data_IF_382557607596
#
_entry.id   IF_382557607596
#
_cell.length_a   1.000
_cell.length_b   1.000
_cell.length_c   1.000
_cell.angle_alpha   90.00
_cell.angle_beta   90.00
_cell.angle_gamma   90.00
#
_symmetry.space_group_name_H-M   'P 1'
#
loop_
_entity.id
_entity.type
_entity.pdbx_description
1 polymer ?
#
# COMPACT_ATOMS: atom_id res chain seq x y z
N UNK A 1 30.88 8.01 -40.67
CA UNK A 1 31.41 7.62 -39.06
C UNK A 1 30.50 8.67 -38.44
N UNK A 2 29.72 9.58 -39.22
CA UNK A 2 29.50 11.13 -38.34
C UNK A 2 27.56 10.98 -37.84
N UNK A 3 26.89 10.11 -37.89
CA UNK A 3 25.77 9.98 -37.49
C UNK A 3 25.28 9.32 -35.97
N UNK A 4 26.63 8.80 -35.25
CA UNK A 4 26.60 8.46 -34.31
C UNK A 4 26.35 9.15 -32.84
N UNK A 5 26.81 9.89 -33.02
CA UNK A 5 27.37 11.19 -32.10
C UNK A 5 25.94 11.68 -31.09
N UNK A 6 24.93 12.38 -32.36
CA UNK A 6 23.81 12.92 -32.13
C UNK A 6 22.66 11.98 -31.31
N UNK A 7 22.69 10.49 -31.63
CA UNK A 7 21.78 9.73 -30.85
C UNK A 7 22.29 9.49 -29.70
N UNK A 8 23.57 9.13 -29.72
CA UNK A 8 24.38 8.92 -28.47
C UNK A 8 23.56 9.92 -27.06
N UNK A 9 24.10 11.24 -27.93
CA UNK A 9 24.01 12.32 -26.88
C UNK A 9 22.25 12.46 -26.20
N UNK A 10 21.36 12.13 -27.44
CA UNK A 10 19.88 11.77 -27.04
C UNK A 10 19.77 11.44 -26.07
N UNK A 11 20.39 9.61 -26.17
CA UNK A 11 20.12 8.63 -25.28
C UNK A 11 20.39 9.19 -23.94
N UNK A 12 21.63 9.90 -23.70
CA UNK A 12 22.27 10.60 -22.51
C UNK A 12 21.52 11.10 -21.84
N UNK A 13 21.28 12.50 -22.26
CA UNK A 13 19.67 13.32 -22.06
C UNK A 13 18.44 12.77 -21.47
N UNK A 14 17.44 11.42 -22.47
CA UNK A 14 16.85 10.82 -21.37
C UNK A 14 17.58 10.06 -20.49
N UNK A 15 18.20 9.77 -20.40
CA UNK A 15 18.66 8.86 -19.01
C UNK A 15 18.85 9.71 -17.76
N UNK A 16 19.30 10.80 -17.84
CA UNK A 16 19.48 12.11 -16.91
C UNK A 16 18.19 12.61 -16.68
N UNK A 17 17.45 12.80 -17.44
CA UNK A 17 16.08 13.51 -17.33
C UNK A 17 15.12 12.35 -16.59
N UNK A 18 15.06 11.12 -16.86
CA UNK A 18 14.42 10.23 -15.73
C UNK A 18 15.25 10.07 -14.49
N UNK A 19 16.73 10.16 -14.48
CA UNK A 19 17.21 9.54 -13.20
C UNK A 19 16.66 11.23 -12.14
N UNK A 20 16.84 12.06 -13.24
CA UNK A 20 16.31 13.35 -11.97
C UNK A 20 14.82 13.40 -11.67
N UNK A 21 13.97 13.01 -12.70
CA UNK A 21 12.33 12.94 -12.46
C UNK A 21 12.38 11.34 -11.17
N UNK A 22 12.87 10.72 -11.40
CA UNK A 22 12.91 9.72 -10.28
C UNK A 22 13.24 10.33 -8.74
N UNK A 23 14.34 11.14 -8.22
CA UNK A 23 14.83 11.46 -7.57
C UNK A 23 13.71 12.55 -6.77
N UNK A 24 13.42 13.15 -7.84
CA UNK A 24 12.08 14.25 -7.12
C UNK A 24 11.15 13.36 -6.76
N UNK A 25 10.78 12.39 -6.84
CA UNK A 25 9.36 11.56 -6.69
C UNK A 25 9.85 10.88 -5.11
N UNK A 26 10.97 10.27 -5.30
CA UNK A 26 10.83 9.75 -4.20
C UNK A 26 11.32 11.05 -2.84
N UNK A 27 11.84 12.26 -3.23
CA UNK A 27 11.97 13.25 -1.94
C UNK A 27 10.60 13.78 -2.20
N UNK A 28 9.26 13.89 -2.73
CA UNK A 28 7.96 14.18 -2.42
C UNK A 28 7.73 13.18 -1.02
N UNK A 29 7.45 11.90 -1.63
CA UNK A 29 7.39 10.60 -0.45
C UNK A 29 8.00 10.51 1.22
N UNK A 30 9.35 10.92 0.61
CA UNK A 30 9.60 11.29 2.15
C UNK A 30 9.67 12.67 2.82
N UNK A 31 9.40 13.59 2.11
CA UNK A 31 8.76 14.78 2.86
C UNK A 31 7.68 14.36 3.38
N UNK A 32 6.37 13.96 2.32
CA UNK A 32 5.16 13.48 2.91
C UNK A 32 5.31 12.43 4.37
N UNK A 33 6.22 11.50 4.34
CA UNK A 33 6.65 10.44 5.51
C UNK A 33 6.75 11.73 6.49
N UNK A 34 7.58 12.54 6.41
CA UNK A 34 8.24 13.22 8.00
C UNK A 34 7.32 13.97 8.50
N UNK A 35 6.55 14.84 6.86
CA UNK A 35 5.63 16.24 7.74
C UNK A 35 3.96 14.74 8.18
N UNK A 36 4.32 13.74 7.78
CA UNK A 36 3.22 12.47 8.56
C UNK A 36 3.77 13.00 9.82
N UNK A 37 4.95 12.06 10.30
CA UNK A 37 5.43 12.32 11.42
C UNK A 37 5.02 13.26 12.65
N UNK A 38 5.12 14.61 11.51
CA UNK A 38 5.12 15.71 12.71
C UNK A 38 3.80 16.07 12.74
N UNK A 39 2.52 14.82 12.64
CA UNK A 39 1.10 15.08 12.35
C UNK A 39 0.54 16.52 11.48
N UNK A 40 1.31 16.65 10.30
CA UNK A 40 1.01 17.71 9.54
C UNK A 40 0.47 17.75 8.07
N UNK A 41 -0.54 17.12 8.57
CA UNK A 41 -1.41 15.90 7.96
C UNK A 41 -2.07 16.26 6.09
N UNK A 42 -2.95 17.91 6.46
CA UNK A 42 -2.54 18.91 5.26
C UNK A 42 -1.86 18.88 4.24
N UNK A 43 -0.33 19.00 4.68
CA UNK A 43 1.04 19.37 4.06
C UNK A 43 1.32 17.49 3.43
N UNK A 44 1.55 16.93 3.97
CA UNK A 44 1.28 15.28 3.90
C UNK A 44 0.62 15.43 2.82
N UNK A 45 -0.29 15.05 2.88
CA UNK A 45 -1.68 14.46 1.82
C UNK A 45 -1.27 15.46 0.52
N UNK A 46 -0.92 16.79 0.56
CA UNK A 46 -0.30 17.48 -0.70
C UNK A 46 1.27 16.74 -1.49
N UNK A 47 1.54 16.78 -0.51
CA UNK A 47 3.33 16.24 -0.80
C UNK A 47 2.69 14.73 -1.27
N UNK A 48 2.08 13.22 -1.04
CA UNK A 48 1.79 12.06 -1.61
C UNK A 48 1.27 12.12 -2.38
N UNK A 49 -0.19 13.24 -2.93
CA UNK A 49 -0.50 13.37 -4.20
C UNK A 49 0.43 13.93 -5.52
N UNK A 50 1.54 14.90 -4.73
CA UNK A 50 2.14 15.26 -6.07
C UNK A 50 3.25 13.99 -6.38
N UNK A 51 3.76 12.91 -4.90
CA UNK A 51 4.21 12.05 -5.29
C UNK A 51 3.82 11.07 -6.09
N UNK A 52 2.71 10.31 -5.70
CA UNK A 52 0.98 9.87 -6.45
C UNK A 52 1.82 10.02 -7.92
N UNK A 53 0.97 11.55 -8.73
CA UNK A 53 1.15 11.91 -9.66
C UNK A 53 2.50 11.30 -10.69
N UNK A 54 3.93 12.14 -9.82
CA UNK A 54 5.07 11.93 -10.49
C UNK A 54 5.70 10.10 -10.43
N UNK A 55 5.01 9.64 -9.95
CA UNK A 55 5.27 7.67 -9.76
C UNK A 55 4.37 7.31 -11.08
N UNK A 56 3.07 7.69 -11.03
CA UNK A 56 1.89 7.27 -12.23
C UNK A 56 2.97 7.73 -13.21
N UNK A 57 3.03 8.96 -13.74
CA UNK A 57 3.48 9.29 -14.79
C UNK A 57 5.36 8.56 -15.02
N UNK A 58 6.08 8.18 -14.66
CA UNK A 58 7.06 7.48 -14.57
C UNK A 58 6.48 5.99 -14.78
N UNK A 59 5.64 5.40 -14.82
CA UNK A 59 4.57 4.04 -14.95
C UNK A 59 5.67 3.19 -13.24
N UNK A 60 6.00 4.04 -12.31
CA UNK A 60 6.43 3.13 -10.86
C UNK A 60 4.74 3.29 -10.18
N UNK A 61 4.28 2.14 -10.63
CA UNK A 61 2.90 1.79 -10.10
C UNK A 61 2.60 1.58 -8.57
N UNK A 62 3.61 0.97 -8.36
CA UNK A 62 3.97 0.45 -7.02
C UNK A 62 4.09 1.56 -6.02
N UNK A 63 4.55 2.30 -6.30
CA UNK A 63 4.95 3.52 -5.61
C UNK A 63 4.17 4.26 -5.45
N UNK A 64 3.21 4.60 -6.95
CA UNK A 64 2.42 5.47 -6.88
C UNK A 64 0.90 5.16 -6.44
N UNK A 65 0.55 3.52 -6.17
CA UNK A 65 -0.48 3.39 -5.45
C UNK A 65 -0.11 3.21 -3.62
N UNK A 66 0.96 3.31 -3.18
CA UNK A 66 1.05 3.67 -1.76
C UNK A 66 1.07 5.02 -1.81
N UNK A 67 1.48 5.92 -2.20
CA UNK A 67 1.06 7.13 -2.38
C UNK A 67 -0.35 7.69 -2.28
N UNK A 68 -0.66 7.14 -3.39
CA UNK A 68 -2.58 7.56 -3.36
C UNK A 68 -3.06 6.56 -1.82
N UNK A 69 -2.73 5.55 -1.80
CA UNK A 69 -3.33 4.85 -0.44
C UNK A 69 -2.67 6.10 1.03
N UNK A 70 -1.73 6.19 1.15
CA UNK A 70 -1.89 7.13 1.92
C UNK A 70 -2.33 8.51 1.94
N UNK A 71 -2.66 9.37 1.05
CA UNK A 71 -2.90 10.37 0.76
C UNK A 71 -4.84 9.98 0.76
N UNK A 72 -5.36 8.86 0.69
CA UNK A 72 -6.71 8.69 1.08
C UNK A 72 -6.83 8.56 2.70
N UNK A 73 -6.22 7.57 3.18
CA UNK A 73 -6.54 7.76 4.05
C UNK A 73 -6.50 9.10 4.89
N UNK A 74 -5.76 10.76 5.00
CA UNK A 74 -5.37 11.44 5.07
C UNK A 74 -6.91 12.33 4.68
N UNK A 75 -7.46 12.05 3.56
CA UNK A 75 -8.35 12.46 3.06
C UNK A 75 -9.93 11.93 4.35
N UNK A 76 -9.97 10.54 4.27
CA UNK A 76 -10.27 9.92 5.35
C UNK A 76 -10.26 9.75 6.46
N UNK A 77 -9.28 10.39 7.44
CA UNK A 77 -9.30 11.60 8.62
C UNK A 77 -9.75 12.68 8.48
N UNK A 78 -10.23 13.53 7.33
CA UNK A 78 -10.39 15.21 7.36
C UNK A 78 -12.17 14.55 7.41
N UNK A 79 -12.52 13.41 6.92
CA UNK A 79 -13.77 13.35 6.47
C UNK A 79 -14.16 13.66 5.23
N UNK A 80 -13.33 14.05 4.14
CA UNK A 80 -13.36 14.22 2.72
C UNK A 80 -13.63 12.45 1.87
N UNK A 81 -14.59 12.02 2.45
CA UNK A 81 -15.05 10.28 1.70
C UNK A 81 -15.13 10.07 -0.10
N UNK A 82 -15.30 11.49 -0.11
CA UNK A 82 -15.77 11.00 -1.39
C UNK A 82 -14.21 10.97 -2.68
N UNK A 83 -13.27 12.05 -2.17
CA UNK A 83 -11.91 12.23 -2.47
C UNK A 83 -11.26 11.08 -2.42
N UNK A 84 -11.27 10.76 -0.95
CA UNK A 84 -10.25 9.51 -0.32
C UNK A 84 -10.80 7.93 -1.17
N UNK A 85 -12.99 8.33 -2.01
CA UNK A 85 -12.93 6.63 -2.53
C UNK A 85 -12.77 6.51 -3.95
N UNK A 86 -12.29 8.09 -4.65
CA UNK A 86 -11.94 8.81 -5.62
C UNK A 86 -10.35 8.27 -6.05
N UNK A 87 -9.48 8.47 -5.33
CA UNK A 87 -8.41 8.10 -5.40
C UNK A 87 -8.08 6.69 -5.28
N UNK A 88 -8.72 5.84 -4.24
CA UNK A 88 -8.68 4.20 -4.24
C UNK A 88 -9.22 3.78 -5.30
N UNK A 89 -10.08 4.53 -6.01
CA UNK A 89 -10.39 3.79 -7.40
C UNK A 89 -9.34 4.48 -8.47
N UNK A 90 -9.33 5.58 -8.62
CA UNK A 90 -7.85 5.31 -9.19
C UNK A 90 -6.28 4.84 -8.97
N UNK A 91 -6.15 4.27 -7.66
CA UNK A 91 -5.48 3.45 -7.21
C UNK A 91 -4.80 2.03 -8.08
N UNK A 92 -6.48 1.48 -8.04
CA UNK A 92 -7.11 0.02 -8.26
C UNK A 92 -6.63 0.21 -9.69
N UNK A 93 -7.12 1.48 -10.59
CA UNK A 93 -6.81 1.43 -12.03
C UNK A 93 -5.30 1.26 -11.81
N UNK A 94 -4.98 1.70 -11.59
CA UNK A 94 -3.27 2.02 -11.47
C UNK A 94 -2.26 0.22 -11.10
N UNK A 95 -3.21 -0.48 -10.29
CA UNK A 95 -2.72 -1.51 -10.08
C UNK A 95 -2.90 -2.91 -11.45
N UNK A 96 -4.40 -2.32 -11.95
CA UNK A 96 -4.45 -3.10 -12.68
C UNK A 96 -3.65 -3.06 -14.33
N UNK A 97 -3.41 -1.63 -14.42
CA UNK A 97 -2.60 -0.84 -15.30
C UNK A 97 -1.12 -2.05 -15.58
N UNK A 98 -0.63 -1.83 -13.96
CA UNK A 98 0.82 -2.29 -14.20
C UNK A 98 0.69 -3.89 -13.73
N UNK A 99 -0.26 -4.76 -13.36
CA UNK A 99 -0.50 -6.04 -13.97
C UNK A 99 -0.59 -6.64 -15.01
N UNK A 100 -1.27 -5.86 -16.03
CA UNK A 100 -1.13 -5.73 -17.49
C UNK A 100 0.09 -5.61 -18.04
N UNK A 101 0.35 -4.60 -17.52
CA UNK A 101 2.16 -4.51 -18.53
C UNK A 101 2.94 -5.54 -18.39
N UNK A 102 3.51 -5.05 -16.41
CA UNK A 102 4.10 -5.93 -16.48
C UNK A 102 3.97 -7.67 -15.90
N UNK A 103 2.76 -7.89 -16.48
CA UNK A 103 2.76 -9.44 -16.64
C UNK A 103 2.73 -10.36 -14.77
N UNK A 104 2.49 -9.33 -13.99
CA UNK A 104 2.59 -9.57 -12.76
C UNK A 104 1.87 -9.22 -11.88
N UNK A 105 1.47 -9.88 -10.76
CA UNK A 105 0.14 -9.75 -9.76
C UNK A 105 0.83 -8.45 -8.44
N UNK A 106 -0.04 -7.56 -8.31
CA UNK A 106 0.09 -7.13 -6.76
C UNK A 106 -0.36 -6.69 -5.89
N UNK A 107 -1.13 -8.09 -5.42
CA UNK A 107 -1.64 -8.41 -4.40
C UNK A 107 -1.36 -7.53 -2.99
N UNK A 108 -0.76 -7.27 -2.38
CA UNK A 108 0.31 -6.48 -1.59
C UNK A 108 -0.52 -5.02 -1.93
N UNK A 109 -0.36 -4.43 -3.31
CA UNK A 109 -1.30 -3.24 -3.24
C UNK A 109 -2.87 -3.19 -3.41
N UNK A 110 -3.11 -4.45 -3.74
CA UNK A 110 -4.77 -4.40 -3.24
C UNK A 110 -5.25 -4.76 -1.98
N UNK A 111 -4.49 -5.05 -0.94
CA UNK A 111 -4.31 -5.44 0.39
C UNK A 111 -4.51 -4.20 0.81
N UNK A 112 -4.00 -2.92 0.22
CA UNK A 112 -3.55 -1.50 1.10
C UNK A 112 -5.06 -1.19 0.63
N UNK A 113 -5.37 -0.94 -0.65
CA UNK A 113 -6.88 -0.10 -1.05
C UNK A 113 -7.58 -0.87 -0.43
N UNK A 114 -7.58 -2.34 -0.07
CA UNK A 114 -8.84 -2.84 0.41
C UNK A 114 -8.95 -2.48 2.19
N UNK A 115 -7.99 -2.81 2.64
CA UNK A 115 -8.04 -2.22 4.20
C UNK A 115 -8.35 -0.68 4.09
N UNK A 116 -7.83 0.00 3.30
CA UNK A 116 -7.95 1.93 3.50
C UNK A 116 -9.94 1.63 3.24
N UNK A 117 -10.60 1.21 2.08
CA UNK A 117 -11.79 0.72 1.89
C UNK A 117 -12.59 0.62 3.12
N UNK A 118 -12.13 -0.36 3.65
CA UNK A 118 -12.99 -1.14 4.90
C UNK A 118 -12.60 -0.21 5.76
N UNK A 119 -11.96 0.74 6.13
CA UNK A 119 -11.59 1.40 7.15
C UNK A 119 -12.59 2.89 6.94
N UNK A 120 -12.69 3.22 6.15
CA UNK A 120 -13.82 4.49 5.19
C UNK A 120 -15.24 3.96 5.98
N UNK A 121 -15.89 2.49 5.70
CA UNK A 121 -16.78 2.16 5.73
C UNK A 121 -17.05 1.75 6.93
N UNK A 122 -16.34 1.07 7.69
CA UNK A 122 -16.53 1.54 9.12
C UNK A 122 -16.48 2.56 9.69
N UNK A 123 -15.84 3.66 9.47
CA UNK A 123 -15.94 4.97 10.07
C UNK A 123 -17.24 5.76 9.85
N UNK A 124 -17.83 4.77 8.46
CA UNK A 124 -19.36 5.37 7.87
C UNK A 124 -20.87 4.51 8.61
N UNK A 125 -20.02 3.65 9.51
CA UNK A 125 -20.98 2.85 9.88
C UNK A 125 -21.73 1.80 9.16
N UNK A 126 -21.05 1.46 7.71
CA UNK A 126 -22.11 0.69 6.78
C UNK A 126 -21.44 -0.74 7.01
N UNK A 127 -22.36 -1.53 8.36
CA UNK A 127 -21.63 -2.89 7.91
C UNK A 127 -22.03 -3.87 6.95
N UNK A 128 -22.58 -3.51 5.90
CA UNK A 128 -22.51 -3.97 4.68
C UNK A 128 -21.20 -4.37 4.04
N UNK A 129 -21.23 -2.47 3.54
CA UNK A 129 -19.99 -2.82 2.52
C UNK A 129 -18.58 -3.01 3.37
N UNK A 130 -18.65 -2.43 4.99
CA UNK A 130 -17.85 -3.26 5.54
C UNK A 130 -17.26 -4.89 5.25
N UNK A 131 -18.23 -5.81 5.50
CA UNK A 131 -18.65 -7.03 5.04
C UNK A 131 -18.18 -6.81 4.18
N UNK A 132 -18.33 -6.33 3.10
CA UNK A 132 -18.03 -7.34 1.63
C UNK A 132 -16.49 -6.82 1.64
N UNK A 133 -15.85 -5.36 1.95
CA UNK A 133 -14.69 -5.20 1.99
C UNK A 133 -13.40 -6.20 2.97
N UNK A 134 -13.94 -6.46 4.10
CA UNK A 134 -13.28 -7.69 4.81
C UNK A 134 -13.24 -8.95 3.91
N UNK A 135 -14.02 -9.44 3.23
CA UNK A 135 -14.04 -10.79 2.84
C UNK A 135 -13.24 -10.49 1.37
N UNK A 136 -13.14 -9.42 0.43
CA UNK A 136 -11.96 -8.56 0.12
C UNK A 136 -10.36 -8.92 0.25
N UNK A 137 -10.55 -8.36 1.39
CA UNK A 137 -9.28 -8.38 2.12
C UNK A 137 -8.54 -9.55 2.80
N UNK A 138 -9.51 -10.24 2.81
CA UNK A 138 -9.31 -12.04 3.07
C UNK A 138 -8.44 -12.59 1.97
N UNK A 139 -9.18 -12.29 0.79
CA UNK A 139 -8.63 -13.20 -0.50
C UNK A 139 -7.49 -12.53 -0.56
N UNK A 140 -7.49 -11.29 -0.82
CA UNK A 140 -5.91 -10.84 -1.31
C UNK A 140 -4.76 -10.71 -0.07
N UNK A 141 -5.08 -11.03 0.81
CA UNK A 141 -4.15 -11.56 1.97
C UNK A 141 -3.63 -13.03 2.11
N UNK A 142 -4.32 -14.16 1.59
CA UNK A 142 -4.37 -15.34 1.11
C UNK A 142 -3.38 -15.37 -0.14
N UNK A 143 -3.86 -14.38 -1.40
CA UNK A 143 -3.75 -14.68 -2.26
C UNK A 143 -1.55 -13.77 -1.92
N UNK A 144 -1.33 -12.65 -1.63
CA UNK A 144 -0.30 -12.64 -1.05
C UNK A 144 0.94 -13.38 -0.19
N UNK A 145 0.21 -14.53 -0.05
CA UNK A 145 1.21 -15.82 0.63
C UNK A 145 1.89 -14.75 1.86
N UNK A 146 1.59 -13.99 2.37
CA UNK A 146 2.95 -13.10 3.22
C UNK A 146 2.41 -13.13 4.53
N UNK A 147 2.89 -14.00 5.52
CA UNK A 147 2.66 -13.65 6.89
C UNK A 147 2.01 -12.12 7.66
N UNK A 148 2.61 -11.46 7.33
CA UNK A 148 2.94 -9.96 7.81
C UNK A 148 1.58 -9.16 7.16
N UNK A 149 1.09 -9.38 6.17
CA UNK A 149 -0.17 -9.15 5.15
C UNK A 149 -1.49 -9.89 5.99
N UNK A 150 -1.00 -11.18 6.54
CA UNK A 150 -1.91 -12.34 7.24
C UNK A 150 -2.43 -12.03 8.59
N UNK A 151 -1.30 -11.40 9.64
CA UNK A 151 -1.06 -10.46 10.73
C UNK A 151 -1.97 -9.58 10.80
N UNK A 152 -2.14 -8.83 9.72
CA UNK A 152 -2.50 -7.39 9.25
C UNK A 152 -4.08 -7.46 8.85
N UNK A 153 -4.43 -8.58 8.52
CA UNK A 153 -5.36 -9.00 8.35
C UNK A 153 -6.35 -9.44 9.42
N UNK A 154 -6.11 -10.23 10.09
CA UNK A 154 -6.32 -10.86 11.48
C UNK A 154 -6.56 -9.37 12.44
N UNK A 155 -5.68 -8.60 12.52
CA UNK A 155 -6.21 -7.58 13.36
C UNK A 155 -7.18 -6.84 12.70
N UNK A 156 -6.89 -6.34 11.56
CA UNK A 156 -8.08 -5.46 10.98
C UNK A 156 -9.71 -6.38 11.18
N UNK A 157 -9.45 -7.44 11.09
CA UNK A 157 -10.62 -8.16 11.00
C UNK A 157 -11.25 -8.13 12.71
N UNK A 158 -10.29 -8.47 13.41
CA UNK A 158 -10.74 -8.31 14.86
C UNK A 158 -11.08 -6.54 15.17
N UNK A 159 -10.40 -5.67 14.72
CA UNK A 159 -10.85 -4.50 14.71
C UNK A 159 -12.67 -4.14 14.03
N UNK A 160 -12.69 -4.72 12.86
CA UNK A 160 -14.16 -4.87 12.43
C UNK A 160 -14.72 -5.45 13.60
N UNK A 161 -14.91 -6.55 13.71
CA UNK A 161 -15.62 -7.18 14.79
C UNK A 161 -16.39 -6.75 16.04
N UNK A 162 -15.45 -5.92 17.09
CA UNK A 162 -15.46 -4.90 17.81
C UNK A 162 -15.92 -4.00 17.69
N UNK A 163 -16.11 -2.67 16.19
CA UNK A 163 -16.66 -2.19 16.48
C UNK A 163 -18.03 -1.95 16.14
N UNK A 164 -18.59 -3.44 15.16
CA UNK A 164 -20.11 -3.88 15.59
C UNK A 164 -20.56 -4.81 16.37
N UNK A 165 -20.06 -4.88 17.54
CA UNK A 165 -20.49 -5.65 18.76
C UNK A 165 -20.40 -6.95 18.63
N UNK A 166 -19.61 -7.59 17.88
CA UNK A 166 -19.47 -8.78 17.49
C UNK A 166 -18.37 -9.31 18.35
N UNK A 167 -18.15 -9.43 19.69
CA UNK A 167 -17.36 -9.22 20.23
C UNK A 167 -16.82 -11.34 20.71
N UNK A 168 -17.00 -12.01 20.26
CA UNK A 168 -16.43 -13.38 20.33
C UNK A 168 -16.03 -13.42 19.17
N UNK A 169 -16.11 -13.22 17.70
CA UNK A 169 -15.51 -13.39 16.91
C UNK A 169 -14.12 -12.69 16.74
N UNK A 170 -14.27 -11.31 17.31
CA UNK A 170 -13.15 -9.99 17.59
C UNK A 170 -12.46 -11.26 18.41
N UNK A 171 -12.57 -11.63 19.45
CA UNK A 171 -11.45 -12.13 20.17
C UNK A 171 -11.39 -14.02 19.75
N UNK A 172 -11.77 -14.42 19.17
CA UNK A 172 -11.35 -15.48 17.66
C UNK A 172 -10.16 -14.77 17.08
N UNK A 173 -10.50 -14.25 16.55
CA UNK A 173 -9.50 -13.25 15.47
C UNK A 173 -8.66 -12.86 16.04
N UNK A 174 -8.25 -12.41 17.52
CA UNK A 174 -7.00 -12.04 18.16
C UNK A 174 -6.52 -13.24 18.60
N UNK A 175 -7.03 -14.19 19.29
CA UNK A 175 -6.45 -15.84 19.88
C UNK A 175 -5.47 -15.98 18.54
N UNK A 176 -6.10 -16.04 17.04
CA UNK A 176 -5.25 -16.52 16.17
C UNK A 176 -4.32 -15.84 15.90
N UNK A 177 -4.14 -14.55 16.02
CA UNK A 177 -3.21 -13.41 15.66
C UNK A 177 -2.39 -13.90 16.71
N UNK A 178 -2.40 -14.23 18.03
CA UNK A 178 -1.28 -13.98 19.38
C UNK A 178 -0.52 -15.63 18.78
N UNK A 179 -1.69 -16.79 18.26
CA UNK A 179 -0.94 -18.16 18.13
C UNK A 179 -0.04 -17.93 17.35
N UNK A 180 -0.07 -17.22 16.04
CA UNK A 180 0.89 -17.13 14.70
C UNK A 180 2.12 -15.98 15.34
N UNK A 181 1.97 -15.38 16.09
CA UNK A 181 3.12 -14.27 16.86
C UNK A 181 3.85 -15.69 17.87
N UNK A 182 3.35 -16.58 18.39
CA UNK A 182 4.01 -17.41 19.24
C UNK A 182 4.82 -18.21 18.25
N UNK A 183 3.92 -19.00 17.62
CA UNK A 183 4.82 -20.27 16.44
C UNK A 183 6.07 -19.41 15.60
N UNK A 184 5.81 -18.22 15.32
CA UNK A 184 7.04 -17.25 14.89
C UNK A 184 8.00 -17.38 16.52
N UNK A 185 7.86 -17.24 17.09
CA UNK A 185 9.06 -16.80 18.25
C UNK A 185 9.72 -18.26 18.93
N UNK A 186 8.69 -19.43 18.55
CA UNK A 186 9.07 -20.88 18.82
C UNK A 186 10.30 -21.67 17.63
N UNK A 187 10.07 -21.28 15.83
CA UNK A 187 10.43 -21.73 15.12
C UNK A 187 12.07 -21.12 15.31
N UNK A 188 13.25 -21.61 15.82
CA UNK A 188 14.41 -21.38 15.34
C UNK A 188 15.08 -20.99 14.11
N UNK A 189 15.31 -19.74 14.29
CA UNK A 189 16.17 -19.45 12.82
C UNK A 189 17.07 -20.23 12.58
N UNK A 190 17.14 -21.44 11.27
CA UNK A 190 18.07 -22.18 10.89
C UNK A 190 19.21 -21.19 10.96
N UNK A 191 20.03 -21.46 11.86
CA UNK A 191 21.53 -20.50 11.26
C UNK A 191 21.97 -21.73 10.58
N UNK A 192 22.56 -20.79 8.90
CA UNK A 192 22.87 -21.36 8.34
C UNK A 192 24.36 -21.55 8.64
N UNK A 193 24.60 -23.00 9.08
CA UNK A 193 26.06 -23.39 8.95
C UNK A 193 26.71 -23.12 7.77
N UNK A 194 27.33 -22.50 8.08
CA UNK A 194 28.10 -22.21 6.56
C UNK A 194 29.95 -23.00 7.21
N UNK A 195 29.34 -24.12 5.72
CA UNK A 195 30.85 -25.24 5.61
C UNK A 195 31.93 -24.35 5.41
N UNK A 196 32.63 -23.80 6.16
CA UNK A 196 33.93 -23.66 5.91
C UNK A 196 34.56 -25.10 5.76
N UNK A 197 34.85 -24.97 4.02
CA UNK A 197 35.93 -26.07 3.82
C UNK A 197 37.07 -25.41 3.51
#
# INVERSE_FOLDING_TARGET
MKKSIPILLAVLLCLCTQTFAQNRADELMKQAQENLAKKEYIKARYLFLQAYNAFATQENYAQAVKCGVNASALYHRENYYKEAFELLRNAELLVRTGEQKLKKDFPDLRFRINKERLQMYISLRNPTRAKEQLNRLEETAKAAQNDSLSNDFLYTQASYYYTFGMNSQGDTAFKKLIEQYKQKRTTPKRMNAIKIS
#
